data_IF_326369250081
#
_entry.id   IF_326369250081
#
_cell.length_a   1.000
_cell.length_b   1.000
_cell.length_c   1.000
_cell.angle_alpha   90.00
_cell.angle_beta   90.00
_cell.angle_gamma   90.00
#
_symmetry.space_group_name_H-M   'P 1'
#
loop_
_entity.id
_entity.type
_entity.pdbx_description
1 polymer ?
#
# COMPACT_ATOMS: atom_id res chain seq x y z
N UNK A 1 13.21 -4.16 1.42
CA UNK A 1 13.14 -3.86 3.06
C UNK A 1 11.35 -4.46 2.91
N UNK A 2 11.19 -4.83 3.87
CA UNK A 2 9.60 -5.24 4.34
C UNK A 2 9.56 -4.83 5.26
N UNK A 3 8.52 -3.87 6.16
CA UNK A 3 7.83 -3.33 7.12
C UNK A 3 6.72 -4.13 7.86
N UNK A 4 6.81 -4.97 8.64
CA UNK A 4 5.42 -5.85 9.07
C UNK A 4 4.95 -4.60 10.31
N UNK A 5 3.55 -5.08 9.28
CA UNK A 5 2.34 -4.35 9.98
C UNK A 5 1.19 -4.83 10.79
N UNK A 6 0.46 -4.97 11.84
CA UNK A 6 -0.40 -5.85 12.40
C UNK A 6 -0.06 -6.06 14.18
N UNK A 7 -0.67 -6.32 14.78
CA UNK A 7 -0.73 -6.52 16.39
C UNK A 7 -0.01 -8.03 16.48
N UNK A 8 0.50 -8.07 18.10
CA UNK A 8 1.58 -9.29 18.64
C UNK A 8 0.43 -10.19 17.93
N UNK A 9 0.50 -11.57 17.73
CA UNK A 9 0.12 -12.26 17.82
C UNK A 9 -0.93 -12.85 16.41
N UNK A 10 -1.59 -11.97 16.00
CA UNK A 10 -2.65 -11.43 15.11
C UNK A 10 -2.28 -11.67 13.10
N UNK A 11 -1.27 -12.29 13.20
CA UNK A 11 -1.11 -11.87 11.73
C UNK A 11 -0.56 -10.60 11.30
N UNK A 12 0.15 -10.34 10.21
CA UNK A 12 0.42 -9.12 9.41
C UNK A 12 0.36 -8.91 7.73
N UNK A 13 0.62 -8.42 7.34
CA UNK A 13 0.77 -7.48 6.41
C UNK A 13 2.25 -6.87 6.10
N UNK A 14 2.65 -6.88 5.33
CA UNK A 14 4.28 -6.07 4.79
C UNK A 14 3.87 -4.43 3.97
N UNK A 15 4.69 -3.91 4.56
CA UNK A 15 5.01 -2.82 3.49
C UNK A 15 6.17 -2.61 3.04
N UNK A 16 6.13 -2.53 1.80
CA UNK A 16 7.29 -2.54 0.81
C UNK A 16 8.28 -1.38 1.05
N UNK A 17 9.32 -1.27 1.09
CA UNK A 17 9.89 0.04 0.95
C UNK A 17 9.69 0.88 -0.16
N UNK A 18 9.07 0.00 -1.07
CA UNK A 18 8.80 0.75 -2.19
C UNK A 18 6.96 1.30 -2.19
N UNK A 19 6.62 0.95 -1.21
CA UNK A 19 5.13 1.42 -0.80
C UNK A 19 4.19 0.48 -1.18
N UNK A 20 4.08 -0.69 -1.71
CA UNK A 20 3.90 -1.86 -1.99
C UNK A 20 3.31 -2.58 -0.81
N UNK A 21 2.39 -3.23 -0.70
CA UNK A 21 1.54 -4.43 0.10
C UNK A 21 1.89 -5.42 0.19
N UNK A 22 3.02 -6.09 0.83
CA UNK A 22 3.13 -8.01 0.50
C UNK A 22 2.84 -8.21 1.71
N UNK A 23 3.53 -10.04 1.63
CA UNK A 23 3.76 -10.51 3.30
C UNK A 23 1.94 -10.73 3.30
N UNK A 24 1.34 -10.80 3.13
CA UNK A 24 0.17 -11.49 3.72
C UNK A 24 -0.29 -12.89 4.46
N UNK A 25 0.26 -12.61 5.54
CA UNK A 25 0.30 -13.27 6.58
C UNK A 25 -0.61 -13.18 7.38
N UNK A 26 -1.46 -13.58 7.32
CA UNK A 26 -3.39 -13.34 7.56
C UNK A 26 -3.44 -15.27 8.03
N UNK A 27 -3.95 -15.46 9.28
CA UNK A 27 -4.17 -16.54 9.78
C UNK A 27 -2.74 -17.11 10.40
N UNK A 28 -2.27 -16.72 10.59
CA UNK A 28 -0.85 -17.49 11.39
C UNK A 28 0.01 -18.30 10.33
N UNK A 29 0.05 -18.05 8.94
CA UNK A 29 0.30 -18.81 7.86
C UNK A 29 1.51 -17.97 7.31
N UNK A 30 2.59 -18.80 7.43
CA UNK A 30 3.76 -17.83 6.34
C UNK A 30 3.69 -18.06 5.25
N UNK A 31 3.56 -16.67 4.13
CA UNK A 31 3.08 -15.99 3.34
C UNK A 31 4.22 -14.94 2.22
N UNK A 32 5.50 -15.32 3.23
CA UNK A 32 6.21 -14.12 2.40
C UNK A 32 6.07 -13.99 0.77
N UNK A 33 6.26 -12.78 0.21
CA UNK A 33 5.95 -12.00 -1.16
C UNK A 33 4.49 -12.30 -1.96
N UNK A 34 3.66 -12.80 -0.87
CA UNK A 34 2.14 -13.03 -0.98
C UNK A 34 1.59 -11.54 -1.56
N UNK A 35 0.77 -11.18 -2.45
CA UNK A 35 0.43 -10.15 -2.75
C UNK A 35 -1.17 -10.39 -2.71
N UNK A 36 -1.87 -9.23 -1.81
CA UNK A 36 -3.49 -9.67 -1.96
C UNK A 36 -4.08 -8.87 -2.91
N UNK A 37 -3.82 -9.32 -4.43
CA UNK A 37 -4.63 -8.82 -5.49
C UNK A 37 -4.28 -7.18 -5.54
N UNK A 38 -5.27 -6.49 -6.19
CA UNK A 38 -5.12 -5.03 -6.04
C UNK A 38 -5.05 -4.40 -4.92
N UNK A 39 -4.85 -4.99 -3.45
CA UNK A 39 -4.80 -4.23 -2.51
C UNK A 39 -3.94 -3.13 -2.80
N UNK A 40 -4.13 -1.65 -2.50
CA UNK A 40 -3.01 -0.68 -2.22
C UNK A 40 -3.64 0.50 -1.94
N UNK A 41 -2.70 1.86 -1.64
CA UNK A 41 -3.00 2.85 -1.36
C UNK A 41 -3.18 3.95 -2.77
N UNK A 42 -4.09 4.52 -3.27
CA UNK A 42 -3.63 5.84 -4.14
C UNK A 42 -3.74 7.02 -3.55
N UNK A 43 -3.53 8.30 -4.65
CA UNK A 43 -3.60 9.80 -4.36
C UNK A 43 -3.99 9.94 -5.48
N UNK A 44 -4.95 11.07 -5.64
CA UNK A 44 -5.64 11.80 -6.63
C UNK A 44 -5.23 13.41 -6.27
N UNK A 45 -4.78 14.42 -7.35
CA UNK A 45 -5.27 15.82 -6.88
C UNK A 45 -6.05 15.91 -8.39
N UNK A 46 -6.96 17.42 -8.02
CA UNK A 46 -7.57 18.07 -9.01
C UNK A 46 -7.77 19.31 -8.48
N UNK A 47 -7.88 20.14 -9.28
CA UNK A 47 -8.32 21.39 -9.46
C UNK A 47 -9.37 22.28 -10.25
N UNK A 48 -10.21 22.99 -9.70
CA UNK A 48 -11.73 23.30 -10.39
C UNK A 48 -12.56 22.06 -10.93
N UNK A 49 -12.33 20.85 -10.53
CA UNK A 49 -13.03 19.95 -10.95
C UNK A 49 -12.76 19.14 -11.65
N UNK A 50 -11.14 19.53 -12.56
CA UNK A 50 -10.04 18.78 -13.75
C UNK A 50 -9.15 17.98 -12.81
N UNK A 51 -9.38 16.72 -13.27
CA UNK A 51 -8.15 15.91 -13.00
C UNK A 51 -6.57 16.83 -13.31
N UNK A 52 -5.71 16.94 -11.96
CA UNK A 52 -4.23 16.82 -12.39
C UNK A 52 -3.65 16.09 -12.49
N UNK A 53 -3.63 14.43 -11.47
CA UNK A 53 -2.47 13.69 -11.44
C UNK A 53 -3.70 12.35 -10.59
N UNK A 54 -3.17 11.73 -10.97
CA UNK A 54 -3.33 10.16 -10.07
C UNK A 54 -2.63 9.26 -9.81
N UNK A 55 -1.98 9.00 -8.98
CA UNK A 55 -0.72 7.67 -8.63
C UNK A 55 -1.06 6.85 -7.78
N UNK A 56 -0.79 5.47 -7.57
CA UNK A 56 -0.36 4.55 -6.59
C UNK A 56 0.38 4.91 -5.46
N UNK A 57 0.50 5.34 -4.17
CA UNK A 57 1.14 5.31 -3.20
C UNK A 57 2.38 3.86 -3.58
N UNK A 58 3.27 4.05 -4.39
CA UNK A 58 4.80 3.08 -4.38
C UNK A 58 5.46 3.27 -5.80
N UNK A 59 6.77 3.47 -4.76
CA UNK A 59 7.78 3.14 -6.73
C UNK A 59 7.60 2.30 -7.42
N UNK A 60 8.93 2.01 -8.18
CA UNK A 60 9.47 0.78 -8.93
C UNK A 60 9.22 -0.39 -8.23
N UNK A 61 9.38 -1.05 -8.81
CA UNK A 61 9.48 -2.66 -8.74
C UNK A 61 11.45 -2.68 -8.29
N UNK A 62 11.50 -3.72 -7.21
CA UNK A 62 13.15 -3.42 -7.10
C UNK A 62 13.52 -5.41 -8.24
N UNK A 63 12.63 -5.71 -8.37
CA UNK A 63 12.87 -7.34 -8.85
C UNK A 63 12.82 -7.74 -9.92
N UNK A 64 13.95 -8.53 -10.53
CA UNK A 64 14.04 -9.11 -12.19
C UNK A 64 12.20 -9.03 -12.20
N UNK A 65 11.65 -8.51 -13.42
CA UNK A 65 10.45 -8.88 -14.00
C UNK A 65 10.22 -9.75 -14.76
N UNK A 66 11.12 -11.55 -13.66
CA UNK A 66 10.51 -12.94 -14.31
C UNK A 66 9.15 -12.73 -14.33
N UNK A 67 8.75 -13.81 -15.07
CA UNK A 67 7.08 -14.16 -15.51
C UNK A 67 6.75 -14.68 -14.76
N UNK A 68 5.15 -14.40 -14.40
CA UNK A 68 4.40 -15.40 -13.69
C UNK A 68 4.26 -16.87 -13.71
N UNK A 69 5.03 -17.67 -13.82
CA UNK A 69 5.16 -18.79 -14.38
C UNK A 69 4.24 -20.06 -13.48
N UNK A 70 3.78 -19.33 -12.14
CA UNK A 70 2.98 -20.39 -11.45
C UNK A 70 1.41 -20.48 -11.58
N UNK A 71 0.58 -19.76 -12.01
CA UNK A 71 -0.57 -19.24 -12.04
C UNK A 71 -1.41 -19.26 -13.35
N UNK A 72 -1.63 -20.17 -14.02
CA UNK A 72 -2.63 -20.51 -14.97
C UNK A 72 -2.88 -19.68 -16.01
N UNK A 73 -2.86 -18.16 -15.87
CA UNK A 73 -2.90 -16.85 -16.21
C UNK A 73 -1.72 -16.92 -17.45
N UNK A 74 -1.46 -17.73 -18.91
CA UNK A 74 -1.00 -17.29 -19.77
C UNK A 74 -1.56 -16.10 -20.35
N UNK A 75 -0.51 -15.33 -19.72
CA UNK A 75 -0.22 -13.12 -20.38
C UNK A 75 0.61 -13.87 -21.42
N UNK A 76 0.28 -14.32 -22.35
CA UNK A 76 2.23 -14.12 -23.05
C UNK A 76 3.10 -15.81 -22.80
N UNK A 77 4.37 -15.37 -23.04
CA UNK A 77 5.26 -16.34 -22.64
C UNK A 77 6.25 -15.82 -21.34
N UNK A 78 5.10 -15.60 -20.45
CA UNK A 78 5.42 -15.48 -18.73
C UNK A 78 6.62 -14.12 -18.79
N UNK A 79 6.57 -13.38 -19.18
CA UNK A 79 7.65 -12.18 -19.03
C UNK A 79 6.47 -10.89 -18.42
N UNK A 80 7.53 -10.07 -17.82
CA UNK A 80 6.70 -9.37 -17.20
C UNK A 80 6.08 -9.58 -15.80
N UNK A 81 6.01 -8.53 -15.16
CA UNK A 81 5.76 -8.17 -13.67
C UNK A 81 3.99 -8.77 -13.10
N UNK A 82 3.41 -9.75 -12.26
CA UNK A 82 2.89 -10.26 -12.17
C UNK A 82 1.13 -8.47 -11.92
N UNK A 83 0.17 -8.67 -12.90
CA UNK A 83 -0.36 -7.50 -12.96
C UNK A 83 -0.83 -6.87 -11.33
N UNK A 84 -1.21 -7.96 -10.72
CA UNK A 84 -1.13 -7.26 -9.23
C UNK A 84 -0.33 -7.16 -8.51
N UNK A 85 0.74 -6.63 -8.99
CA UNK A 85 2.09 -5.47 -8.22
C UNK A 85 1.80 -4.42 -8.81
N UNK A 86 0.65 -3.87 -9.52
CA UNK A 86 0.43 -2.86 -10.15
C UNK A 86 1.60 -2.10 -11.11
N UNK A 87 2.27 -2.80 -11.64
CA UNK A 87 3.49 -1.84 -11.92
C UNK A 87 3.49 -1.19 -13.36
N UNK A 88 2.15 -1.75 -13.82
CA UNK A 88 1.61 -0.60 -15.20
C UNK A 88 0.58 0.36 -15.07
N UNK A 89 0.44 0.69 -13.40
CA UNK A 89 -0.29 1.89 -12.80
C UNK A 89 0.72 3.22 -12.64
N UNK A 90 0.31 4.26 -12.98
CA UNK A 90 1.12 5.35 -12.84
C UNK A 90 1.41 5.39 -10.78
N UNK A 91 3.01 5.60 -10.56
CA UNK A 91 3.28 5.56 -9.57
C UNK A 91 4.44 6.58 -9.32
N UNK A 92 4.76 6.79 -8.58
CA UNK A 92 6.36 7.94 -7.59
C UNK A 92 7.59 7.62 -8.57
N UNK A 93 8.04 8.41 -9.28
CA UNK A 93 9.32 8.05 -9.39
C UNK A 93 10.44 7.92 -8.04
N UNK A 94 10.59 8.87 -7.31
CA UNK A 94 11.03 8.57 -6.15
C UNK A 94 10.29 8.75 -5.12
N UNK A 95 11.22 7.90 -4.14
CA UNK A 95 10.65 7.42 -2.45
C UNK A 95 11.77 7.13 -1.80
N UNK A 96 11.76 7.86 -0.61
CA UNK A 96 12.33 7.31 0.67
C UNK A 96 11.47 6.64 1.67
N UNK A 97 12.05 5.93 2.10
CA UNK A 97 11.83 4.76 3.11
C UNK A 97 12.53 5.01 4.16
N UNK A 98 12.13 5.41 5.15
CA UNK A 98 12.22 4.98 6.64
C UNK A 98 11.47 4.24 8.11
N UNK A 99 12.10 3.23 8.35
CA UNK A 99 11.45 2.59 9.12
C UNK A 99 12.55 2.40 10.67
N UNK A 100 11.82 2.80 11.56
CA UNK A 100 11.86 2.62 12.51
C UNK A 100 10.79 2.32 13.60
N UNK A 101 10.65 0.83 14.27
CA UNK A 101 10.01 0.40 14.75
C UNK A 101 9.29 1.24 16.36
N UNK A 102 8.54 1.25 16.45
CA UNK A 102 7.06 0.60 15.89
C UNK A 102 6.70 1.50 14.14
N UNK A 103 7.00 2.68 14.24
CA UNK A 103 6.41 3.14 12.89
C UNK A 103 7.59 3.40 11.35
N UNK A 104 7.20 3.10 10.44
CA UNK A 104 7.21 3.47 9.05
C UNK A 104 6.75 4.72 8.16
N UNK A 105 7.78 5.11 7.83
CA UNK A 105 7.42 6.17 6.84
C UNK A 105 8.14 5.97 5.32
N UNK A 106 6.96 6.90 4.45
CA UNK A 106 7.27 6.77 3.24
C UNK A 106 7.28 7.99 2.71
N UNK A 107 8.29 9.04 2.35
CA UNK A 107 7.98 10.11 1.48
C UNK A 107 7.89 9.74 -0.22
N UNK A 108 7.12 10.25 -0.67
CA UNK A 108 7.26 10.11 -2.46
C UNK A 108 7.11 11.67 -2.95
N UNK A 109 8.18 11.57 -4.21
CA UNK A 109 8.51 12.60 -5.03
C UNK A 109 8.45 12.73 -6.29
N UNK A 110 7.39 13.26 -6.85
CA UNK A 110 7.35 13.13 -8.48
C UNK A 110 7.07 14.58 -9.03
N UNK A 111 7.95 15.31 -10.07
CA UNK A 111 7.81 16.64 -10.53
C UNK A 111 6.32 16.74 -11.46
N UNK A 112 5.47 15.45 -11.68
CA UNK A 112 4.19 15.20 -12.04
C UNK A 112 2.90 15.18 -11.22
N UNK A 113 3.22 15.34 -10.10
CA UNK A 113 2.58 15.04 -8.96
C UNK A 113 2.15 16.59 -8.36
N UNK A 114 1.37 17.16 -8.05
CA UNK A 114 1.69 18.60 -7.83
C UNK A 114 1.30 18.65 -6.43
N UNK A 115 2.65 18.82 -5.31
CA UNK A 115 2.26 18.36 -4.09
C UNK A 115 3.58 17.69 -3.45
N UNK A 116 2.88 17.49 -2.08
CA UNK A 116 4.20 16.56 -1.55
C UNK A 116 3.10 15.22 -1.00
N UNK A 117 3.84 13.89 -0.86
CA UNK A 117 2.68 13.35 -0.19
C UNK A 117 3.77 12.50 0.44
N UNK A 118 3.67 11.51 1.72
CA UNK A 118 4.29 10.99 2.75
C UNK A 118 2.92 10.22 3.10
N UNK A 119 3.45 8.82 3.56
CA UNK A 119 2.61 7.47 4.18
C UNK A 119 3.32 7.27 5.51
N UNK A 120 2.42 7.46 6.42
CA UNK A 120 2.98 6.95 7.85
C UNK A 120 2.23 5.49 7.87
N UNK A 121 2.99 4.52 8.11
CA UNK A 121 2.21 3.01 8.34
C UNK A 121 3.26 2.79 10.00
N UNK A 122 1.74 2.10 10.98
CA UNK A 122 2.63 1.85 12.20
C UNK A 122 1.73 0.77 12.59
N UNK A 123 2.31 0.39 13.67
CA UNK A 123 1.46 -0.74 15.27
C UNK A 123 1.37 0.01 15.94
N UNK A 124 0.14 -0.62 16.66
CA UNK A 124 -0.23 -0.02 17.62
C UNK A 124 0.23 -1.05 19.13
N UNK A 125 2.03 -0.01 19.07
CA UNK A 125 2.93 -0.97 19.83
C UNK A 125 3.03 -0.17 21.01
N UNK A 126 2.55 -0.76 22.33
CA UNK A 126 2.74 -0.01 23.88
C UNK A 126 3.58 -1.04 24.41
N UNK A 127 4.82 -1.00 25.13
CA UNK A 127 5.61 -1.51 26.01
C UNK A 127 4.62 -1.89 26.90
N UNK A 128 5.03 -3.37 27.60
CA UNK A 128 3.99 -4.09 28.63
C UNK A 128 2.71 -4.11 28.62
N UNK A 129 1.84 -3.53 27.14
CA UNK A 129 0.28 -3.59 27.19
C UNK A 129 0.26 -4.71 25.76
N UNK A 130 0.07 -5.97 26.23
CA UNK A 130 -0.13 -7.07 25.42
C UNK A 130 -1.52 -6.72 24.74
N UNK A 131 -2.66 -6.39 25.67
CA UNK A 131 -3.95 -6.20 25.16
C UNK A 131 -3.65 -5.21 23.98
N UNK A 132 -3.53 -3.92 24.09
CA UNK A 132 -3.55 -3.17 23.10
C UNK A 132 -2.84 -3.08 21.85
N UNK A 133 -1.63 -4.37 22.37
CA UNK A 133 -0.72 -4.52 21.18
C UNK A 133 -1.08 -5.37 20.53
N UNK A 134 -1.72 -5.81 20.94
CA UNK A 134 -2.52 -6.92 19.89
C UNK A 134 -3.45 -7.21 18.78
N UNK A 135 -3.84 -5.67 19.19
CA UNK A 135 -5.31 -4.96 18.12
C UNK A 135 -5.05 -5.82 16.94
N UNK A 136 -5.32 -6.40 16.12
CA UNK A 136 -5.49 -7.12 14.69
C UNK A 136 -5.69 -6.07 13.44
N UNK A 137 -4.92 -5.29 13.54
CA UNK A 137 -5.10 -4.05 12.72
C UNK A 137 -3.56 -2.90 12.31
N UNK A 138 -3.42 -2.35 11.40
CA UNK A 138 -2.45 -1.98 10.34
C UNK A 138 -3.21 -0.43 10.78
N UNK A 139 -2.38 0.72 10.87
CA UNK A 139 -2.72 2.09 10.87
C UNK A 139 -1.87 2.43 9.20
N UNK A 140 -2.81 3.45 8.62
CA UNK A 140 -2.27 4.02 7.71
C UNK A 140 -2.38 5.38 7.88
N UNK A 141 -1.72 6.31 7.31
CA UNK A 141 -1.80 8.04 7.60
C UNK A 141 -1.15 8.26 5.86
N UNK A 142 -2.14 9.32 5.59
CA UNK A 142 -1.43 9.90 4.27
C UNK A 142 -1.76 11.54 4.45
N UNK A 143 -0.62 11.97 4.19
CA UNK A 143 -0.12 13.22 4.60
C UNK A 143 -0.33 13.77 2.69
N UNK A 144 -0.77 15.13 2.67
CA UNK A 144 -0.60 15.40 1.45
C UNK A 144 -0.66 17.26 1.72
N UNK A 145 0.73 17.81 1.00
CA UNK A 145 0.81 19.42 1.23
C UNK A 145 0.70 19.99 -0.14
N UNK A 146 -0.37 20.95 -0.32
CA UNK A 146 -0.15 21.30 -1.56
C UNK A 146 1.18 22.78 -1.46
N UNK A 147 1.68 22.24 -2.55
CA UNK A 147 3.07 23.23 -3.01
C UNK A 147 2.57 24.59 -3.88
N UNK A 148 1.34 24.42 -4.75
CA UNK A 148 0.93 25.25 -5.47
C UNK A 148 0.56 26.12 -5.36
N UNK A 149 0.65 27.57 -6.09
CA UNK A 149 0.12 28.45 -5.73
C UNK A 149 -1.36 28.80 -5.82
N UNK A 150 -2.28 27.65 -6.14
CA UNK A 150 -3.74 27.68 -6.19
C UNK A 150 -4.20 26.31 -5.38
N UNK A 151 -5.69 26.19 -4.96
CA UNK A 151 -6.12 25.40 -4.37
C UNK A 151 -6.22 24.31 -5.15
N UNK A 152 -6.24 22.57 -4.96
CA UNK A 152 -6.15 21.49 -4.92
C UNK A 152 -6.42 20.95 -4.35
N UNK A 153 -7.47 19.99 -4.98
CA UNK A 153 -8.43 18.86 -3.87
C UNK A 153 -7.98 17.58 -3.93
N UNK A 154 -7.63 17.58 -2.70
CA UNK A 154 -6.30 15.67 -2.85
C UNK A 154 -7.56 15.07 -2.50
N UNK A 155 -7.41 13.69 -2.70
CA UNK A 155 -8.32 12.61 -2.71
C UNK A 155 -7.23 11.37 -2.47
N UNK A 156 -7.19 10.61 -1.02
CA UNK A 156 -6.51 9.32 -0.96
C UNK A 156 -8.09 8.76 -1.10
N UNK A 157 -7.21 7.46 -1.39
CA UNK A 157 -7.90 6.01 -1.41
C UNK A 157 -7.18 4.59 -1.14
N UNK A 158 -7.41 3.73 -0.42
CA UNK A 158 -7.41 2.72 0.05
C UNK A 158 -8.26 1.55 -0.85
N UNK A 159 -7.86 0.78 -1.74
CA UNK A 159 -8.25 -0.49 -2.02
C UNK A 159 -7.78 -1.41 -1.63
N UNK A 160 -8.56 -2.68 -1.13
CA UNK A 160 -8.47 -3.67 -0.08
C UNK A 160 -8.87 -5.08 -0.91
N UNK A 161 -8.98 -6.13 -1.49
CA UNK A 161 -8.99 -7.81 -1.31
C UNK A 161 -9.78 -7.85 0.19
N UNK A 162 -11.08 -8.25 0.47
CA UNK A 162 -11.05 -9.17 1.81
C UNK A 162 -10.56 -10.34 1.53
N UNK A 163 -9.63 -10.46 2.34
CA UNK A 163 -8.47 -11.55 2.03
C UNK A 163 -9.20 -12.86 3.22
N UNK A 164 -10.65 -12.89 3.59
CA UNK A 164 -10.98 -13.68 3.96
C UNK A 164 -11.82 -14.47 3.07
N UNK A 165 -11.59 -15.70 2.08
CA UNK A 165 -12.45 -16.32 1.12
C UNK A 165 -13.23 -16.65 1.34
N UNK A 166 -13.62 -16.69 2.57
CA UNK A 166 -15.25 -17.42 3.25
C UNK A 166 -16.46 -16.73 3.35
N UNK A 167 -16.20 -15.13 3.55
CA UNK A 167 -17.13 -14.08 3.35
C UNK A 167 -17.55 -13.40 2.40
N UNK A 168 -18.65 -13.79 2.13
CA UNK A 168 -19.37 -13.22 0.84
C UNK A 168 -20.22 -12.31 1.17
N UNK A 169 -20.48 -11.42 1.74
CA UNK A 169 -20.85 -10.09 1.69
C UNK A 169 -20.21 -9.17 2.61
N UNK A 170 -19.84 -7.92 1.76
CA UNK A 170 -19.58 -6.64 1.80
C UNK A 170 -20.63 -5.83 2.30
N UNK A 171 -20.77 -5.16 3.83
CA UNK A 171 -22.11 -4.51 4.43
C UNK A 171 -21.61 -3.20 4.27
N UNK A 172 -21.86 -2.45 2.96
CA UNK A 172 -21.46 -0.65 3.19
C UNK A 172 -22.89 -0.30 4.53
N UNK A 173 -22.27 0.38 4.99
CA UNK A 173 -23.29 1.29 6.01
C UNK A 173 -23.47 2.71 5.59
N UNK A 174 -24.42 3.47 5.20
CA UNK A 174 -23.96 4.83 5.14
C UNK A 174 -24.30 5.73 6.47
N UNK A 175 -23.57 6.52 6.69
CA UNK A 175 -23.93 7.25 7.96
C UNK A 175 -24.27 8.59 7.71
#
# INVERSE_FOLDING_TARGET
>A
IVFPLGGIGTGSIGLGGNGRLTDWEIDGRPHKGAINDYSHLAVKAAAGGRLLCAKVLAGDLYKDLAGAYGKGNFAGYGYGPQRESLAGFPHFREHTFIGEFPIARLEFADPAFPGRVSLTAFNPFIPLDDKNSSLPAAFFEVEMENTAAFPIDYTAAFSVRNPFSRQTCNRFVRR
#
